data_IF_930793003792
#
_entry.id   IF_930793003792
#
_cell.length_a   1.000
_cell.length_b   1.000
_cell.length_c   1.000
_cell.angle_alpha   90.00
_cell.angle_beta   90.00
_cell.angle_gamma   90.00
#
_symmetry.space_group_name_H-M   'P 1'
#
loop_
_entity.id
_entity.type
_entity.pdbx_description
1 polymer ?
#
# COMPACT_ATOMS: atom_id res chain seq x y z
N UNK A 1 -2.43 -2.18 8.92
CA UNK A 1 -3.18 -3.34 8.92
C UNK A 1 -2.53 -4.18 7.49
N UNK A 2 -2.38 -5.18 7.63
CA UNK A 2 -1.76 -5.91 6.50
C UNK A 2 -2.56 -6.14 5.23
N UNK A 3 -2.02 -5.62 3.92
CA UNK A 3 -2.49 -6.09 2.80
C UNK A 3 -1.48 -6.76 1.70
N UNK A 4 -2.27 -7.29 0.27
CA UNK A 4 -1.60 -7.59 -0.89
C UNK A 4 -1.53 -6.55 -1.51
N UNK A 5 -0.66 -5.96 -2.55
CA UNK A 5 -0.91 -5.69 -3.71
C UNK A 5 -1.36 -5.99 -4.87
N UNK A 6 -2.18 -5.90 -5.15
CA UNK A 6 -2.88 -6.04 -6.84
C UNK A 6 -2.40 -5.60 -8.07
N UNK A 7 -2.21 -4.24 -7.46
CA UNK A 7 -2.27 -3.58 -8.86
C UNK A 7 -1.35 -2.44 -8.75
N UNK A 8 0.16 -2.30 -9.93
CA UNK A 8 0.74 -0.79 -9.68
C UNK A 8 0.06 0.45 -10.08
N UNK A 9 -0.32 1.37 -9.72
CA UNK A 9 -1.08 2.27 -10.47
C UNK A 9 -0.17 3.42 -10.70
N UNK A 10 -0.56 4.46 -12.17
CA UNK A 10 0.53 5.85 -11.85
C UNK A 10 0.37 6.75 -10.71
N UNK A 11 1.53 7.56 -10.65
CA UNK A 11 2.24 8.18 -9.54
C UNK A 11 2.28 7.51 -8.33
N UNK A 12 3.27 6.41 -8.48
CA UNK A 12 3.38 5.81 -6.92
C UNK A 12 2.25 5.08 -6.33
N UNK A 13 1.15 4.56 -6.44
CA UNK A 13 -0.46 4.79 -6.43
C UNK A 13 -0.55 2.59 -6.17
N UNK A 14 -1.44 2.20 -5.32
CA UNK A 14 -1.19 0.91 -5.37
C UNK A 14 -2.68 0.41 -5.24
N UNK A 15 -3.19 -0.86 -5.96
CA UNK A 15 -4.55 -1.21 -5.50
C UNK A 15 -4.26 -2.04 -4.78
N UNK A 16 -4.56 -2.52 -3.03
CA UNK A 16 -4.04 -3.15 -2.47
C UNK A 16 -5.44 -3.53 -1.48
N UNK A 17 -4.99 -4.88 -1.77
CA UNK A 17 -6.50 -6.28 -0.77
C UNK A 17 -6.27 -6.24 0.30
N UNK A 18 -6.71 -5.32 1.25
CA UNK A 18 -6.57 -5.77 2.78
C UNK A 18 -6.97 -7.13 3.13
N UNK A 19 -6.48 -7.79 4.64
CA UNK A 19 -6.56 -9.19 5.10
C UNK A 19 -8.11 -9.27 5.77
N UNK A 20 -8.66 -7.74 5.10
CA UNK A 20 -10.39 -7.76 5.62
C UNK A 20 -11.24 -7.96 4.41
N UNK A 21 -10.10 -8.00 2.93
CA UNK A 21 -11.62 -8.84 1.89
C UNK A 21 -11.46 -6.74 0.91
N UNK A 22 -11.11 -6.11 1.98
CA UNK A 22 -11.42 -4.97 1.44
C UNK A 22 -10.19 -4.12 0.61
N UNK A 23 -10.75 -3.84 -0.74
CA UNK A 23 -9.30 -3.39 -1.53
C UNK A 23 -9.09 -1.60 -1.54
N UNK A 24 -8.10 -1.23 -1.06
CA UNK A 24 -7.78 0.49 -1.51
C UNK A 24 -6.91 0.78 -2.19
N UNK A 25 -6.84 2.32 -2.40
CA UNK A 25 -5.98 2.64 -3.20
C UNK A 25 -4.94 3.32 -1.96
N UNK A 26 -3.57 3.02 -1.98
CA UNK A 26 -2.24 3.22 -0.99
C UNK A 26 -1.32 3.92 -1.85
N UNK A 27 -1.02 4.92 -1.14
CA UNK A 27 0.86 5.63 -1.88
C UNK A 27 1.87 5.05 -1.26
N UNK A 28 2.93 5.45 -1.69
CA UNK A 28 3.91 4.90 -0.95
C UNK A 28 4.43 6.10 0.05
N UNK A 29 4.32 5.64 1.24
CA UNK A 29 5.21 6.80 2.35
C UNK A 29 6.30 7.56 2.13
N UNK A 30 6.78 8.88 2.09
CA UNK A 30 7.80 9.41 2.06
C UNK A 30 9.31 8.35 2.77
N UNK A 31 9.37 8.06 3.56
CA UNK A 31 10.09 7.45 3.83
C UNK A 31 10.60 6.18 3.47
N UNK A 32 9.56 5.30 2.43
CA UNK A 32 9.59 4.07 1.84
C UNK A 32 10.45 4.73 0.51
N UNK A 33 10.12 5.44 0.18
CA UNK A 33 10.82 6.38 -1.11
C UNK A 33 12.02 6.63 -0.91
N UNK A 34 11.89 7.15 0.05
CA UNK A 34 13.94 7.28 0.39
C UNK A 34 14.38 6.45 -0.13
N UNK A 35 14.30 5.29 0.49
CA UNK A 35 14.98 4.64 0.31
C UNK A 35 15.15 3.02 -1.23
N UNK A 36 14.11 3.33 -1.61
CA UNK A 36 14.41 3.05 -3.07
C UNK A 36 13.54 1.50 -3.28
N UNK A 37 12.44 1.74 -2.13
CA UNK A 37 12.02 0.25 -2.12
C UNK A 37 10.77 0.08 -3.04
N UNK A 38 11.14 -1.00 -3.93
CA UNK A 38 10.32 -1.26 -5.24
C UNK A 38 9.16 -2.55 -4.65
N UNK A 39 8.28 -1.91 -4.58
CA UNK A 39 7.16 -2.55 -4.71
C UNK A 39 6.63 -3.35 -5.72
N UNK A 40 6.00 -4.52 -5.90
CA UNK A 40 5.24 -5.47 -7.39
C UNK A 40 4.22 -5.72 -6.63
N UNK A 41 3.45 -6.16 -7.71
CA UNK A 41 2.14 -6.74 -7.32
C UNK A 41 1.95 -8.40 -6.60
N UNK A 42 1.78 -8.81 -6.00
CA UNK A 42 1.87 -10.05 -5.03
C UNK A 42 2.31 -9.61 -4.32
N UNK A 43 3.53 -8.72 -3.51
CA UNK A 43 3.94 -8.18 -2.48
C UNK A 43 3.20 -8.02 -1.00
N UNK A 44 3.37 -8.68 0.26
CA UNK A 44 3.15 -8.12 1.09
C UNK A 44 3.07 -6.76 1.99
N UNK A 45 2.54 -6.00 2.55
CA UNK A 45 2.52 -4.97 2.88
C UNK A 45 1.69 -4.18 4.21
N UNK A 46 2.39 -3.21 4.68
CA UNK A 46 1.40 -2.59 5.75
C UNK A 46 1.37 -1.60 5.98
N UNK A 47 0.01 -1.29 5.68
CA UNK A 47 -1.08 -0.10 5.12
C UNK A 47 -1.46 0.48 6.58
N UNK A 48 -1.77 2.21 6.77
CA UNK A 48 -1.99 2.70 7.42
C UNK A 48 -3.12 3.30 6.94
N UNK A 49 -4.75 3.27 7.40
CA UNK A 49 -5.82 3.57 6.50
C UNK A 49 -5.96 4.89 7.25
N UNK A 50 -6.24 5.97 6.04
CA UNK A 50 -6.87 7.24 6.01
C UNK A 50 -7.92 6.84 6.78
N UNK A 51 -7.59 8.00 8.29
CA UNK A 51 -8.95 8.06 9.26
C UNK A 51 -10.28 8.59 8.19
N UNK A 52 -9.81 9.67 7.11
CA UNK A 52 -11.01 10.82 6.84
C UNK A 52 -11.50 10.07 5.57
N UNK A 53 -10.96 8.99 5.16
CA UNK A 53 -11.15 8.26 3.95
C UNK A 53 -10.82 6.90 3.91
N UNK A 54 -11.56 5.77 4.28
CA UNK A 54 -11.51 4.34 4.42
C UNK A 54 -11.18 3.49 3.18
N UNK A 55 -11.50 4.24 1.60
CA UNK A 55 -10.71 3.54 0.97
C UNK A 55 -9.53 3.83 0.29
N UNK A 56 -8.62 5.27 1.20
CA UNK A 56 -7.46 4.91 0.94
C UNK A 56 -6.65 4.99 1.76
N UNK A 57 -5.51 4.38 1.97
CA UNK A 57 -4.44 4.56 2.81
C UNK A 57 -2.97 4.72 2.23
N UNK A 58 -1.96 4.47 3.00
CA UNK A 58 -0.01 4.78 2.71
C UNK A 58 0.24 3.75 3.25
N UNK A 59 1.23 3.15 2.64
CA UNK A 59 1.99 2.16 2.56
C UNK A 59 3.55 2.31 3.29
N UNK A 60 3.17 1.83 4.56
CA UNK A 60 4.61 2.21 5.75
C UNK A 60 5.39 0.85 5.62
N UNK A 61 5.38 0.09 5.44
CA UNK A 61 6.30 -0.97 5.46
C UNK A 61 6.09 -2.33 4.37
N UNK A 62 7.14 -2.93 3.69
CA UNK A 62 6.59 -4.00 3.13
C UNK A 62 7.14 -5.22 3.63
N UNK A 63 6.73 -5.65 3.40
CA UNK A 63 7.37 -7.82 4.24
C UNK A 63 7.87 -7.79 2.87
N UNK A 64 9.04 -9.14 3.34
CA UNK A 64 9.58 -9.45 2.83
C UNK A 64 8.92 -11.22 2.52
#
# INVERSE_FOLDING_TARGET
MQGTIEEALPNAMFRVRLENGHVIIAYVSGKMRMHFIKILPGDKVLVEISPYDLTKGRIIYRFK
#
